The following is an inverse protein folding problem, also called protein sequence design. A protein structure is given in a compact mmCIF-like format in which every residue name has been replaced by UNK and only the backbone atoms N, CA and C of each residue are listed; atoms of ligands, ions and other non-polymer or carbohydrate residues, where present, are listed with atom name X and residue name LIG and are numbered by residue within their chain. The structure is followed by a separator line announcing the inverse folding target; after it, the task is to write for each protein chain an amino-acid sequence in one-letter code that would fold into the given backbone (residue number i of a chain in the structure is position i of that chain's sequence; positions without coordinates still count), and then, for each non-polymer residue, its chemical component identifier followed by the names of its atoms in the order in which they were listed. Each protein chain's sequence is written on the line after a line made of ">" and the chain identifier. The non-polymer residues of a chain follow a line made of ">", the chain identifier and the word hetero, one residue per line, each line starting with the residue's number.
data_IF_013459049613
#
_entry.id   IF_013459049613
#
_cell.length_a   1.000
_cell.length_b   1.000
_cell.length_c   1.000
_cell.angle_alpha   90.00
_cell.angle_beta   90.00
_cell.angle_gamma   90.00
#
_symmetry.space_group_name_H-M   'P 1'
#
loop_
_entity.id
_entity.type
_entity.pdbx_description
1 polymer ?
#
# COMPACT_ATOMS: atom_id res chain seq x y z
N UNK A 1 -6.07 -46.12 -7.33
CA UNK A 1 -4.65 -45.26 -7.51
C UNK A 1 -5.60 -44.01 -8.51
N UNK A 2 -5.78 -44.51 -9.66
CA UNK A 2 -7.20 -43.73 -10.91
C UNK A 2 -7.49 -42.62 -10.14
N UNK A 3 -8.53 -42.77 -8.99
CA UNK A 3 -9.19 -41.58 -8.13
C UNK A 3 -8.18 -40.89 -7.56
N UNK A 4 -7.25 -41.17 -7.47
CA UNK A 4 -6.00 -40.30 -6.16
C UNK A 4 -5.20 -39.70 -7.28
N UNK A 5 -4.97 -40.25 -8.93
CA UNK A 5 -4.39 -39.02 -10.07
C UNK A 5 -5.73 -38.05 -10.51
N UNK A 6 -7.02 -38.18 -10.54
CA UNK A 6 -7.59 -37.19 -10.57
C UNK A 6 -8.38 -36.46 -9.89
N UNK A 7 -7.94 -36.77 -8.13
CA UNK A 7 -8.41 -35.45 -7.20
C UNK A 7 -6.81 -34.82 -7.38
N UNK A 8 -5.78 -35.52 -7.74
CA UNK A 8 -4.20 -34.58 -7.63
C UNK A 8 -4.22 -33.35 -9.12
N UNK A 9 -5.00 -33.77 -9.90
CA UNK A 9 -5.13 -33.12 -11.38
C UNK A 9 -6.29 -32.26 -11.11
N UNK A 10 -7.03 -32.13 -10.24
CA UNK A 10 -8.63 -31.43 -9.61
C UNK A 10 -7.72 -30.41 -9.09
N UNK A 11 -7.03 -30.71 -8.16
CA UNK A 11 -6.62 -29.56 -6.96
C UNK A 11 -5.13 -28.83 -8.06
N UNK A 12 -4.48 -29.49 -8.49
CA UNK A 12 -3.35 -28.94 -9.10
C UNK A 12 -3.91 -27.66 -10.42
N UNK A 13 -5.42 -27.80 -11.08
CA UNK A 13 -5.69 -27.18 -12.12
C UNK A 13 -6.70 -26.02 -11.03
N UNK A 14 -7.24 -26.17 -9.76
CA UNK A 14 -7.44 -24.95 -9.12
C UNK A 14 -6.62 -24.26 -8.54
N UNK A 15 -5.66 -24.45 -7.98
CA UNK A 15 -4.13 -23.59 -8.24
C UNK A 15 -3.54 -23.25 -9.47
N UNK A 16 -3.66 -23.50 -9.94
CA UNK A 16 -3.08 -23.23 -11.48
C UNK A 16 -4.12 -22.03 -12.11
N UNK A 17 -5.10 -21.64 -11.64
CA UNK A 17 -6.02 -20.85 -12.34
C UNK A 17 -6.21 -19.77 -10.80
N UNK A 18 -5.27 -19.49 -9.88
CA UNK A 18 -5.37 -18.63 -8.34
C UNK A 18 -3.79 -17.85 -8.49
N UNK A 19 -3.34 -18.45 -9.73
CA UNK A 19 -1.94 -17.31 -9.56
C UNK A 19 -2.29 -16.17 -10.65
N UNK A 20 -2.91 -15.07 -10.08
CA UNK A 20 -3.25 -14.17 -10.99
C UNK A 20 -1.36 -13.56 -10.65
N UNK A 21 -0.64 -13.02 -11.58
CA UNK A 21 0.59 -11.80 -11.67
C UNK A 21 -0.08 -10.67 -10.97
N UNK A 22 0.16 -10.28 -9.53
CA UNK A 22 0.57 -9.09 -8.69
C UNK A 22 1.22 -7.87 -9.59
N UNK A 23 0.88 -7.29 -10.20
CA UNK A 23 1.42 -5.86 -10.49
C UNK A 23 1.35 -4.90 -9.48
N UNK A 24 2.68 -4.24 -9.06
CA UNK A 24 2.72 -3.06 -8.52
C UNK A 24 2.79 -1.84 -10.01
N UNK A 25 1.80 -0.92 -9.35
CA UNK A 25 2.26 0.23 -10.61
C UNK A 25 3.59 1.19 -10.05
N UNK A 26 3.60 1.27 -11.78
CA UNK A 26 5.17 1.56 -11.66
C UNK A 26 5.23 3.36 -11.89
N UNK A 27 6.03 4.08 -10.77
CA UNK A 27 6.18 5.19 -11.17
C UNK A 27 6.80 6.26 -12.34
N UNK A 28 7.34 5.24 -13.35
CA UNK A 28 8.05 5.31 -14.37
C UNK A 28 9.46 5.95 -14.18
N UNK A 29 10.18 5.77 -13.00
CA UNK A 29 11.33 6.47 -12.55
C UNK A 29 12.14 5.32 -11.37
N UNK A 30 13.46 5.32 -11.41
CA UNK A 30 13.98 4.51 -10.52
C UNK A 30 13.61 4.94 -8.62
N UNK A 31 13.02 4.14 -7.53
CA UNK A 31 12.99 4.12 -6.41
C UNK A 31 11.33 4.23 -5.88
N UNK A 32 10.94 3.96 -4.93
CA UNK A 32 9.49 4.40 -4.56
C UNK A 32 8.46 5.30 -4.59
N UNK A 33 7.04 5.05 -5.21
CA UNK A 33 6.75 6.30 -5.64
C UNK A 33 6.24 6.81 -4.18
N UNK A 34 6.82 8.18 -3.85
CA UNK A 34 7.05 9.03 -2.82
C UNK A 34 5.10 10.16 -2.84
N UNK A 35 3.97 9.17 -3.10
CA UNK A 35 2.75 10.60 -2.79
C UNK A 35 2.46 10.96 -1.68
N UNK A 36 1.89 11.57 -1.27
CA UNK A 36 1.06 11.83 -0.11
C UNK A 36 -0.21 11.33 -0.39
N UNK A 37 -0.94 10.42 0.71
CA UNK A 37 -2.70 10.23 0.27
C UNK A 37 -3.61 12.06 0.33
N UNK A 38 -4.55 11.70 -0.89
CA UNK A 38 -5.46 12.60 -0.74
C UNK A 38 -4.35 13.86 -1.78
N UNK A 39 -3.41 13.85 -2.39
CA UNK A 39 -3.19 14.87 -3.05
C UNK A 39 -3.89 14.43 -4.85
N UNK A 40 -3.03 15.08 -5.99
CA UNK A 40 -3.72 15.35 -6.98
C UNK A 40 -3.25 13.92 -7.90
N UNK A 41 -2.05 13.70 -7.24
CA UNK A 41 -1.48 12.32 -7.88
C UNK A 41 -1.53 11.27 -7.36
N UNK A 42 -2.08 11.04 -5.96
CA UNK A 42 -2.78 10.17 -5.30
C UNK A 42 -4.35 10.06 -4.42
N UNK A 43 -4.79 10.54 -5.13
CA UNK A 43 -6.34 11.26 -4.45
C UNK A 43 -7.53 9.90 -3.58
N UNK A 44 -6.58 8.49 -3.47
CA UNK A 44 -7.43 7.21 -3.07
C UNK A 44 -6.60 6.91 -1.73
N UNK A 45 -6.70 6.35 -0.72
CA UNK A 45 -6.52 6.32 0.68
C UNK A 45 -6.93 4.35 0.57
N UNK A 46 -5.62 3.91 0.82
CA UNK A 46 -6.19 2.30 0.79
C UNK A 46 -6.65 1.99 2.22
N UNK A 47 -7.61 1.01 1.90
CA UNK A 47 -8.33 0.04 3.02
C UNK A 47 -9.38 1.12 4.29
N UNK A 48 -9.80 1.85 3.36
CA UNK A 48 -10.71 2.78 4.17
C UNK A 48 -10.21 3.97 5.44
N UNK A 49 -8.64 3.90 5.11
CA UNK A 49 -7.89 4.79 6.13
C UNK A 49 -8.42 6.29 7.07
N UNK A 50 -9.04 6.70 5.80
CA UNK A 50 -9.75 8.12 6.48
C UNK A 50 -10.87 7.62 7.89
N UNK A 51 -11.43 7.12 7.50
CA UNK A 51 -12.92 6.29 8.03
C UNK A 51 -12.82 5.60 8.97
N UNK A 52 -11.67 4.72 9.10
CA UNK A 52 -11.75 3.40 10.24
C UNK A 52 -11.72 3.80 11.51
N UNK A 53 -12.57 3.91 12.36
CA UNK A 53 -12.04 4.06 13.53
C UNK A 53 -10.73 3.55 14.17
N UNK A 54 -9.99 4.62 14.87
CA UNK A 54 -8.71 4.30 15.75
C UNK A 54 -7.77 3.68 14.79
N UNK A 55 -7.88 4.30 13.01
CA UNK A 55 -6.97 4.40 11.93
C UNK A 55 -4.98 4.90 12.27
N UNK A 56 -4.15 3.78 12.30
CA UNK A 56 -2.92 4.49 12.60
C UNK A 56 -2.49 5.24 11.25
N UNK A 57 -3.10 5.17 10.12
CA UNK A 57 -2.96 6.14 9.25
C UNK A 57 -4.08 6.81 8.43
N UNK A 58 -3.90 8.40 8.84
CA UNK A 58 -5.06 8.89 8.39
C UNK A 58 -4.85 10.24 7.88
N UNK A 59 -4.96 11.09 7.05
CA UNK A 59 -4.16 12.15 6.90
C UNK A 59 -4.54 13.24 7.55
N UNK A 60 -3.65 14.00 8.11
CA UNK A 60 -3.76 15.50 8.38
C UNK A 60 -4.98 16.54 8.22
N UNK A 61 -6.07 16.98 8.95
CA UNK A 61 -7.11 17.08 8.63
C UNK A 61 -6.97 19.13 9.22
N UNK A 62 -8.28 19.52 9.23
CA UNK A 62 -8.60 20.92 9.96
C UNK A 62 -9.31 20.11 11.34
N UNK A 63 -9.57 19.00 11.61
CA UNK A 63 -10.26 18.39 12.61
C UNK A 63 -9.34 17.66 13.34
N UNK A 64 -8.17 17.21 12.52
CA UNK A 64 -7.05 16.12 13.17
C UNK A 64 -5.72 16.90 12.42
N UNK A 65 -5.56 17.82 13.10
CA UNK A 65 -4.11 18.40 12.22
C UNK A 65 -2.52 17.19 12.94
N UNK A 66 -2.76 16.53 13.19
CA UNK A 66 -1.55 15.49 13.34
C UNK A 66 -1.64 14.33 12.72
N UNK A 67 -2.75 14.11 12.03
CA UNK A 67 -3.08 12.61 11.06
C UNK A 67 -2.85 11.50 12.46
N UNK A 68 -2.70 10.55 11.51
CA UNK A 68 -2.89 9.38 12.00
C UNK A 68 -1.34 9.28 13.09
N UNK A 69 -0.96 8.21 14.14
CA UNK A 69 0.17 8.07 14.96
C UNK A 69 0.93 7.26 13.78
N UNK A 70 0.97 6.68 12.86
CA UNK A 70 1.72 5.81 11.79
C UNK A 70 1.81 6.83 10.77
N UNK A 71 1.39 7.69 10.84
CA UNK A 71 1.94 8.79 9.40
C UNK A 71 2.95 9.86 10.66
N UNK A 72 2.59 10.29 11.56
CA UNK A 72 4.25 10.51 11.87
C UNK A 72 5.19 9.59 13.02
N UNK A 73 5.15 8.14 12.55
CA UNK A 73 6.39 7.16 13.06
C UNK A 73 7.07 6.47 11.92
N UNK A 74 6.83 6.64 10.27
CA UNK A 74 6.63 6.32 9.78
C UNK A 74 8.09 6.83 8.84
N UNK A 75 8.61 6.04 7.80
CA UNK A 75 9.64 6.55 7.69
C UNK A 75 9.43 8.23 6.28
N UNK A 76 10.27 8.95 6.33
CA UNK A 76 9.87 10.30 5.40
C UNK A 76 8.92 11.12 6.68
N UNK A 77 8.71 11.42 7.69
CA UNK A 77 8.30 11.77 8.78
C UNK A 77 8.84 12.21 9.42
N UNK A 78 9.88 13.56 9.63
CA UNK A 78 10.79 13.99 10.55
C UNK A 78 12.20 13.65 10.49
N UNK A 79 13.02 13.65 10.65
CA UNK A 79 14.37 13.67 10.93
C UNK A 79 14.44 12.63 11.94
N UNK A 80 14.84 11.82 12.21
CA UNK A 80 15.16 10.75 13.64
C UNK A 80 16.18 9.85 12.97
N UNK A 81 16.91 8.69 14.03
CA UNK A 81 17.61 7.75 13.72
C UNK A 81 16.94 6.30 12.76
N UNK A 82 15.63 6.36 13.77
CA UNK A 82 14.26 5.22 12.86
C UNK A 82 13.31 5.85 11.71
N UNK A 83 13.55 7.52 11.34
CA UNK A 83 12.84 7.84 10.27
C UNK A 83 13.85 8.82 9.74
N UNK A 84 14.72 8.86 8.89
CA UNK A 84 15.67 9.81 8.36
C UNK A 84 14.78 10.17 7.62
N UNK A 85 14.73 11.79 6.97
CA UNK A 85 14.46 12.39 6.28
C UNK A 85 15.24 12.35 5.49
N UNK A 86 15.55 11.73 3.97
CA UNK A 86 15.97 11.79 2.67
C UNK A 86 15.02 11.79 1.79
N UNK A 87 15.14 12.10 0.87
CA UNK A 87 14.47 11.73 -0.11
C UNK A 87 14.01 9.84 -1.00
N UNK A 88 14.54 9.20 -0.45
CA UNK A 88 14.24 7.67 -0.52
C UNK A 88 13.75 6.85 0.69
N UNK A 89 13.45 7.55 1.92
CA UNK A 89 12.70 7.61 3.16
C UNK A 89 11.24 7.72 2.54
N UNK A 90 10.14 6.53 2.47
CA UNK A 90 8.89 6.44 1.55
C UNK A 90 8.30 5.69 2.59
N UNK A 91 7.27 6.57 2.66
CA UNK A 91 6.53 5.39 4.13
C UNK A 91 6.09 4.40 3.23
N UNK A 92 5.43 3.30 3.43
CA UNK A 92 4.53 2.33 3.11
C UNK A 92 3.04 2.59 2.85
N UNK A 93 2.57 3.44 3.04
CA UNK A 93 1.55 4.12 3.64
C UNK A 93 1.56 4.99 2.07
N UNK A 94 2.48 5.75 1.62
CA UNK A 94 2.54 6.61 0.63
C UNK A 94 2.41 5.97 -0.82
N UNK A 95 3.07 4.74 -0.90
CA UNK A 95 3.34 3.28 -1.84
C UNK A 95 2.00 3.01 -2.07
N UNK A 96 1.32 2.62 -1.16
CA UNK A 96 -0.13 1.78 -1.28
C UNK A 96 -1.41 3.01 -2.18
N UNK A 97 -1.03 4.20 -1.05
CA UNK A 97 -2.08 5.24 -2.16
C UNK A 97 -1.60 5.77 -3.29
N UNK A 98 -0.63 5.43 -3.38
CA UNK A 98 0.26 5.67 -4.75
C UNK A 98 -0.66 4.50 -5.91
N UNK A 99 -0.85 3.14 -5.46
CA UNK A 99 -1.09 2.00 -5.76
C UNK A 99 -2.71 2.12 -6.30
N UNK A 100 -3.50 2.34 -5.22
CA UNK A 100 -4.94 2.10 -5.35
C UNK A 100 -4.97 3.58 -6.11
N UNK A 101 -4.45 4.52 -6.34
CA UNK A 101 -4.50 5.17 -7.17
C UNK A 101 -4.78 5.42 -8.52
N UNK A 102 -4.36 4.14 -9.00
CA UNK A 102 -3.48 4.10 -10.81
C UNK A 102 -5.06 3.31 -11.55
N UNK A 103 -4.90 3.82 -12.48
CA UNK A 103 -6.27 3.12 -13.44
C UNK A 103 -5.76 1.37 -13.73
N UNK A 104 -6.62 1.14 -13.64
CA UNK A 104 -6.55 -0.63 -13.79
C UNK A 104 -7.29 -1.11 -14.86
#
# INVERSE_FOLDING_TARGET
>A
MQRLFALAAIVAAAVAVMVAPAFAASPGTNGQPSQSCLSSTAPMEPGQAASAPGSAFNEPSSTNPAGGIAGQMYAGNGQTTLTPANGAAVSQYDVACFQVSQPH
#
